data_IF_065070027818
#
_entry.id   IF_065070027818
#
_cell.length_a   1.000
_cell.length_b   1.000
_cell.length_c   1.000
_cell.angle_alpha   90.00
_cell.angle_beta   90.00
_cell.angle_gamma   90.00
#
_symmetry.space_group_name_H-M   'P 1'
#
loop_
_entity.id
_entity.type
_entity.pdbx_description
1 polymer ?
#
# COMPACT_ATOMS: atom_id res chain seq x y z
N UNK A 1 -34.55 33.76 -31.48
CA UNK A 1 -34.51 32.04 -31.14
C UNK A 1 -33.52 32.15 -29.97
N UNK A 2 -33.55 32.69 -29.28
CA UNK A 2 -32.47 32.46 -27.95
C UNK A 2 -32.40 30.86 -27.69
N UNK A 3 -31.06 30.39 -27.68
CA UNK A 3 -30.57 29.30 -27.12
C UNK A 3 -30.19 29.27 -25.73
N UNK A 4 -30.62 29.21 -24.41
CA UNK A 4 -30.41 29.07 -23.46
C UNK A 4 -29.51 27.74 -23.17
N UNK A 5 -28.06 27.93 -23.15
CA UNK A 5 -27.26 27.03 -22.78
C UNK A 5 -26.76 27.19 -21.00
N UNK A 6 -27.83 26.87 -20.31
CA UNK A 6 -27.52 27.21 -18.89
C UNK A 6 -28.24 26.43 -18.21
N UNK A 7 -27.73 25.09 -18.25
CA UNK A 7 -28.28 23.63 -17.30
C UNK A 7 -27.70 22.34 -17.28
N UNK A 8 -26.23 22.73 -17.19
CA UNK A 8 -25.25 21.46 -17.14
C UNK A 8 -23.91 22.04 -16.59
N UNK A 9 -23.83 21.91 -15.43
CA UNK A 9 -22.98 22.23 -14.41
C UNK A 9 -22.96 22.27 -12.69
N UNK A 10 -23.50 21.76 -12.65
CA UNK A 10 -23.55 21.51 -10.87
C UNK A 10 -23.70 20.12 -10.22
N UNK A 11 -24.06 18.69 -11.07
CA UNK A 11 -24.29 17.37 -10.19
C UNK A 11 -23.08 16.69 -10.19
N UNK A 12 -21.84 16.98 -10.42
CA UNK A 12 -20.99 16.41 -10.80
C UNK A 12 -20.02 16.08 -9.61
N UNK A 13 -19.84 16.81 -8.72
CA UNK A 13 -18.97 17.01 -7.74
C UNK A 13 -19.25 16.25 -6.31
N UNK A 14 -20.36 16.52 -5.90
CA UNK A 14 -21.05 15.54 -4.85
C UNK A 14 -20.87 13.52 -5.19
N UNK A 15 -21.06 13.60 -5.89
CA UNK A 15 -20.64 11.94 -6.91
C UNK A 15 -19.31 11.33 -6.54
N UNK A 16 -18.44 12.28 -7.05
CA UNK A 16 -16.80 11.79 -7.03
C UNK A 16 -16.35 11.95 -5.67
N UNK A 17 -16.93 12.90 -4.79
CA UNK A 17 -16.78 13.40 -3.09
C UNK A 17 -17.33 12.02 -2.59
N UNK A 18 -18.56 11.31 -2.88
CA UNK A 18 -18.55 10.30 -2.29
C UNK A 18 -18.19 9.07 -2.94
N UNK A 19 -17.66 8.66 -3.92
CA UNK A 19 -17.08 7.96 -4.33
C UNK A 19 -15.54 7.51 -3.23
N UNK A 20 -14.77 8.92 -3.45
CA UNK A 20 -13.57 8.81 -2.64
C UNK A 20 -13.62 9.16 -1.63
N UNK A 21 -14.36 8.81 -0.85
CA UNK A 21 -14.69 8.98 0.26
C UNK A 21 -15.43 7.49 1.03
N UNK A 22 -16.19 6.89 -0.01
CA UNK A 22 -16.70 5.13 -0.15
C UNK A 22 -14.87 4.74 0.14
N UNK A 23 -14.54 4.91 -1.23
CA UNK A 23 -13.22 3.99 -1.35
C UNK A 23 -11.94 4.45 -0.24
N UNK A 24 -12.22 5.15 0.85
CA UNK A 24 -11.28 5.31 1.49
C UNK A 24 -11.74 4.55 2.39
N UNK A 25 -12.91 4.92 2.79
CA UNK A 25 -13.29 3.77 4.34
C UNK A 25 -13.09 2.33 3.83
N UNK A 26 -13.75 1.60 2.70
CA UNK A 26 -13.36 0.38 2.42
C UNK A 26 -11.85 0.58 2.50
N UNK A 27 -11.20 0.68 1.83
CA UNK A 27 -9.48 0.99 1.81
C UNK A 27 -8.82 0.64 3.41
N UNK A 28 -9.56 1.75 4.21
CA UNK A 28 -8.96 1.11 6.15
C UNK A 28 -9.69 -0.24 6.34
N UNK A 29 -10.57 -0.08 6.30
CA UNK A 29 -11.03 -1.88 6.56
C UNK A 29 -10.85 -2.90 5.85
N UNK A 30 -10.57 -3.25 4.77
CA UNK A 30 -9.92 -3.94 4.50
C UNK A 30 -8.36 -4.18 4.78
N UNK A 31 -7.72 -3.17 5.18
CA UNK A 31 -6.48 -3.21 5.89
C UNK A 31 -6.75 -4.00 6.97
N UNK A 32 -7.67 -3.07 8.27
CA UNK A 32 -8.03 -3.67 9.18
C UNK A 32 -8.38 -5.26 9.40
N UNK A 33 -9.29 -5.88 8.38
CA UNK A 33 -9.44 -7.15 8.65
C UNK A 33 -8.17 -8.17 8.05
N UNK A 34 -7.60 -7.69 6.91
CA UNK A 34 -5.95 -8.12 6.62
C UNK A 34 -5.25 -8.33 8.26
N UNK A 35 -5.51 -7.42 8.97
CA UNK A 35 -4.13 -7.20 10.32
C UNK A 35 -4.80 -8.05 10.93
N UNK A 36 -6.26 -8.04 11.03
CA UNK A 36 -7.03 -9.03 12.21
C UNK A 36 -6.90 -11.02 11.63
N UNK A 37 -6.74 -10.60 10.41
CA UNK A 37 -6.60 -12.30 9.98
C UNK A 37 -5.01 -12.81 10.12
N UNK A 38 -4.14 -11.69 9.99
CA UNK A 38 -2.69 -11.55 10.44
C UNK A 38 -2.53 -12.55 11.74
N UNK A 39 -3.55 -11.41 12.96
CA UNK A 39 -2.59 -11.74 14.30
C UNK A 39 -3.27 -13.01 14.35
N UNK A 40 -4.77 -13.57 13.63
CA UNK A 40 -5.54 -14.41 14.02
C UNK A 40 -4.17 -15.87 13.64
N UNK A 41 -3.57 -15.96 12.10
CA UNK A 41 -2.50 -16.51 11.77
C UNK A 41 -1.34 -16.91 12.64
N UNK A 42 -0.46 -15.88 13.08
CA UNK A 42 0.18 -15.35 13.99
C UNK A 42 0.05 -16.48 15.23
N UNK A 43 -0.64 -16.21 15.93
CA UNK A 43 -1.48 -16.85 17.15
C UNK A 43 -1.58 -18.60 16.59
N UNK A 44 -1.86 -19.01 15.49
CA UNK A 44 -1.91 -19.82 14.97
C UNK A 44 -0.75 -20.41 14.54
N UNK A 45 -0.01 -20.07 14.05
CA UNK A 45 1.78 -20.41 13.62
C UNK A 45 2.79 -20.51 14.58
N UNK A 46 2.33 -19.45 16.40
CA UNK A 46 3.01 -19.83 17.60
C UNK A 46 2.27 -21.34 18.39
N UNK A 47 1.28 -22.02 17.75
CA UNK A 47 0.44 -22.97 18.70
C UNK A 47 0.97 -24.03 18.35
N UNK A 48 1.55 -25.42 19.20
CA UNK A 48 1.96 -26.29 19.48
C UNK A 48 1.18 -26.94 19.16
N UNK A 49 0.44 -27.15 18.07
CA UNK A 49 -0.21 -28.48 17.48
C UNK A 49 -0.65 -28.42 15.92
N UNK A 50 -0.12 -27.68 15.10
CA UNK A 50 0.36 -27.52 13.54
C UNK A 50 0.55 -28.93 13.15
N UNK A 51 0.31 -29.61 12.38
CA UNK A 51 0.99 -30.41 11.23
C UNK A 51 1.99 -29.88 10.77
N UNK A 52 3.01 -30.14 9.86
CA UNK A 52 4.23 -29.11 8.93
C UNK A 52 2.91 -28.78 7.41
N UNK A 53 2.50 -29.36 7.01
CA UNK A 53 1.32 -29.19 6.24
C UNK A 53 0.39 -28.05 6.23
N UNK A 54 -0.16 -28.11 7.52
CA UNK A 54 -1.20 -26.66 8.03
C UNK A 54 -0.19 -25.36 8.45
N UNK A 55 0.99 -25.84 9.22
CA UNK A 55 2.19 -24.23 9.03
C UNK A 55 2.35 -24.10 7.82
N UNK A 56 2.80 -24.45 6.50
CA UNK A 56 2.53 -24.11 5.03
C UNK A 56 1.99 -23.96 5.45
N UNK A 57 0.46 -24.25 5.33
CA UNK A 57 -0.65 -23.36 4.51
C UNK A 57 -0.78 -22.16 5.73
N UNK A 58 -0.63 -22.27 6.55
CA UNK A 58 -0.56 -20.64 7.29
C UNK A 58 0.34 -19.49 6.79
N UNK A 59 1.65 -20.09 6.85
CA UNK A 59 2.37 -19.02 6.29
C UNK A 59 2.38 -18.57 5.10
N UNK A 60 2.05 -19.91 3.60
CA UNK A 60 1.37 -18.99 2.93
C UNK A 60 0.53 -18.47 2.68
N UNK A 61 -0.53 -18.40 3.73
CA UNK A 61 -1.97 -17.53 4.07
C UNK A 61 -1.52 -16.13 4.03
N UNK A 62 -0.81 -16.09 5.23
CA UNK A 62 0.12 -15.03 5.68
C UNK A 62 0.53 -14.10 4.46
N UNK A 63 1.34 -14.27 3.66
CA UNK A 63 1.83 -13.85 2.00
C UNK A 63 0.89 -13.56 1.43
N UNK A 64 0.34 -14.69 1.06
CA UNK A 64 -1.13 -13.75 0.33
C UNK A 64 -2.06 -12.40 0.93
N UNK A 65 -1.88 -11.98 2.19
CA UNK A 65 -2.43 -11.22 2.97
C UNK A 65 -1.95 -10.25 2.99
N UNK A 66 -0.47 -10.13 3.05
CA UNK A 66 0.22 -9.23 3.19
C UNK A 66 0.39 -8.52 1.75
N UNK A 67 0.66 -9.50 0.88
CA UNK A 67 0.71 -9.01 -0.93
C UNK A 67 -1.00 -8.51 -1.35
N UNK A 68 -1.83 -8.94 -0.96
CA UNK A 68 -2.92 -8.42 -1.18
C UNK A 68 -3.36 -6.86 -0.52
N UNK A 69 -2.89 -6.27 0.90
CA UNK A 69 -2.37 -5.47 1.96
C UNK A 69 -1.76 -4.12 0.66
N UNK A 70 -0.80 -5.01 0.22
CA UNK A 70 -0.08 -3.98 -0.45
C UNK A 70 -0.53 -3.32 -1.57
N UNK A 71 -0.86 -4.14 -2.30
CA UNK A 71 -2.29 -4.22 -4.05
C UNK A 71 -3.41 -3.55 -3.35
N UNK A 72 -3.77 -3.18 -1.93
CA UNK A 72 -5.01 -2.33 -1.73
C UNK A 72 -4.42 -1.11 -1.70
N UNK A 73 -3.26 -0.64 -0.90
CA UNK A 73 -2.40 0.80 -0.45
C UNK A 73 -2.01 0.93 -2.27
N UNK A 74 -1.50 0.45 -3.12
CA UNK A 74 -1.15 0.71 -4.59
C UNK A 74 -2.35 1.29 -5.47
N UNK A 75 -3.46 0.53 -5.23
CA UNK A 75 -4.13 0.98 -6.08
C UNK A 75 -5.42 2.41 -5.44
N UNK A 76 -5.35 2.68 -3.87
CA UNK A 76 -5.87 3.44 -3.16
C UNK A 76 -4.60 4.51 -3.74
N UNK A 77 -3.32 4.48 -3.52
CA UNK A 77 -2.74 5.76 -3.64
C UNK A 77 -2.32 6.24 -5.36
N UNK A 78 -2.92 4.97 -6.58
CA UNK A 78 -2.65 5.41 -7.80
C UNK A 78 -4.03 6.42 -8.19
N UNK A 79 -4.96 5.89 -7.67
CA UNK A 79 -6.72 6.70 -7.43
C UNK A 79 -6.67 8.11 -7.01
N UNK A 80 -5.94 8.47 -5.86
CA UNK A 80 -5.51 9.54 -5.02
C UNK A 80 -4.92 10.66 -6.11
N UNK A 81 -3.46 9.88 -6.39
CA UNK A 81 -2.98 10.56 -7.41
C UNK A 81 -2.92 10.77 -8.72
N UNK A 82 -4.16 10.14 -9.23
CA UNK A 82 -4.62 10.64 -10.18
C UNK A 82 -6.12 11.40 -10.71
N UNK A 83 -6.63 11.58 -9.20
CA UNK A 83 -7.59 12.78 -9.28
C UNK A 83 -6.96 13.98 -8.12
N UNK A 84 -6.20 14.01 -7.21
CA UNK A 84 -5.78 14.96 -6.95
C UNK A 84 -4.63 16.11 -7.95
N UNK A 85 -3.56 15.40 -8.49
CA UNK A 85 -3.14 15.83 -9.93
C UNK A 85 -1.92 16.66 -9.00
N UNK A 86 -1.98 16.79 -7.82
CA UNK A 86 -0.83 17.42 -6.87
C UNK A 86 -0.28 16.61 -5.92
N UNK A 87 1.12 15.80 -6.81
CA UNK A 87 2.11 15.48 -5.68
C UNK A 87 2.37 16.14 -5.19
N UNK A 88 2.44 16.63 -3.73
CA UNK A 88 3.11 17.11 -2.50
C UNK A 88 3.80 16.84 -1.62
N UNK A 89 5.00 17.11 -2.60
CA UNK A 89 6.44 16.51 -1.74
C UNK A 89 6.77 16.71 -0.51
N UNK A 90 6.33 15.85 0.44
CA UNK A 90 6.84 16.08 1.51
C UNK A 90 8.68 15.91 1.99
N UNK A 91 9.32 16.76 3.08
CA UNK A 91 10.72 15.92 3.04
C UNK A 91 10.07 14.82 4.38
N UNK A 92 11.18 13.54 3.57
CA UNK A 92 11.21 12.28 4.43
C UNK A 92 12.64 12.11 4.37
N UNK A 93 12.66 11.29 5.61
CA UNK A 93 14.38 11.68 5.78
C UNK A 93 14.79 9.77 4.99
N UNK A 94 15.10 9.60 3.88
CA UNK A 94 15.37 8.33 3.28
C UNK A 94 15.87 7.24 4.03
N UNK A 95 16.90 7.82 4.76
CA UNK A 95 17.13 6.00 5.76
C UNK A 95 16.49 5.02 6.22
N UNK A 96 15.09 5.02 6.43
CA UNK A 96 14.59 4.42 6.64
C UNK A 96 13.60 3.81 5.35
N UNK A 97 13.11 4.39 4.78
CA UNK A 97 12.19 4.07 3.32
C UNK A 97 13.66 3.17 2.33
N UNK A 98 14.55 3.97 2.61
CA UNK A 98 15.96 3.00 1.79
C UNK A 98 16.13 1.76 2.12
N UNK A 99 16.29 1.53 3.32
CA UNK A 99 16.45 0.17 3.81
C UNK A 99 15.66 -0.95 3.67
N UNK A 100 14.01 -0.30 4.33
CA UNK A 100 12.93 -1.13 3.94
C UNK A 100 12.85 -1.84 2.21
N UNK A 101 13.37 -0.81 1.23
CA UNK A 101 13.03 -1.16 -0.28
C UNK A 101 14.42 -2.29 -0.16
N UNK A 102 15.72 -1.73 0.44
CA UNK A 102 16.57 -2.77 -0.14
C UNK A 102 16.29 -4.01 0.18
N UNK A 103 15.82 -4.13 1.67
CA UNK A 103 15.39 -5.78 2.40
C UNK A 103 14.44 -6.38 1.53
N UNK A 104 13.74 -5.84 0.82
CA UNK A 104 12.23 -6.18 0.10
C UNK A 104 12.94 -6.37 -1.28
N UNK A 105 13.71 -6.12 -2.13
CA UNK A 105 14.55 -6.27 -2.80
C UNK A 105 15.78 -7.19 -2.91
N UNK A 106 16.23 -7.40 -1.81
CA UNK A 106 17.45 -8.41 -1.66
C UNK A 106 16.71 -10.27 -1.92
N UNK A 107 15.31 -10.08 -1.39
CA UNK A 107 14.24 -11.03 -1.33
C UNK A 107 14.36 -11.62 -2.55
N UNK A 108 13.92 -10.37 -3.73
CA UNK A 108 13.38 -10.39 -4.94
C UNK A 108 14.81 -11.00 -5.89
N UNK A 109 15.85 -10.45 -5.63
CA UNK A 109 17.04 -10.49 -6.48
C UNK A 109 17.84 -11.94 -6.10
N UNK A 110 17.48 -12.59 -5.01
CA UNK A 110 18.40 -13.89 -4.76
C UNK A 110 18.44 -14.75 -5.69
N UNK A 111 17.54 -15.00 -6.41
CA UNK A 111 17.59 -16.19 -7.54
C UNK A 111 18.49 -15.37 -8.53
N UNK A 112 19.03 -14.07 -8.89
CA UNK A 112 19.16 -13.62 -10.08
C UNK A 112 21.09 -13.27 -10.06
N UNK A 113 21.52 -12.90 -8.91
CA UNK A 113 22.66 -12.90 -8.37
C UNK A 113 23.31 -11.68 -9.14
N UNK A 114 22.16 -10.32 -8.95
CA UNK A 114 22.28 -9.19 -8.70
C UNK A 114 22.41 -8.43 -7.03
N UNK A 115 23.32 -7.66 -6.81
CA UNK A 115 23.34 -6.85 -5.51
C UNK A 115 23.11 -5.49 -5.82
N UNK A 116 22.32 -5.32 -4.88
CA UNK A 116 21.85 -3.68 -4.98
C UNK A 116 22.86 -2.98 -3.72
N UNK A 117 23.85 -1.80 -3.99
CA UNK A 117 24.38 -0.97 -3.21
C UNK A 117 23.55 0.31 -2.71
N UNK A 118 23.20 0.95 -1.68
CA UNK A 118 22.81 2.10 -1.51
C UNK A 118 23.72 3.01 -1.13
N UNK A 119 24.15 3.58 -1.64
CA UNK A 119 25.29 5.07 -1.59
C UNK A 119 24.12 6.54 -1.51
N UNK A 120 23.95 6.65 -0.02
CA UNK A 120 23.97 8.01 0.44
C UNK A 120 25.06 8.85 -0.27
N UNK A 121 24.73 9.98 -0.94
CA UNK A 121 25.17 11.28 -1.37
C UNK A 121 25.33 12.01 0.01
N UNK A 122 26.57 11.97 0.94
CA UNK A 122 26.12 12.63 2.20
C UNK A 122 26.04 14.08 2.12
N UNK A 123 25.26 14.84 1.84
CA UNK A 123 24.16 16.28 1.70
C UNK A 123 24.76 16.27 2.76
N UNK A 124 26.23 17.25 2.86
CA UNK A 124 26.69 18.30 3.97
C UNK A 124 25.14 19.18 4.56
N UNK A 125 24.70 18.81 5.61
CA UNK A 125 24.12 19.64 6.25
C UNK A 125 25.20 20.80 6.89
N UNK A 126 24.80 22.10 5.79
CA UNK A 126 25.32 23.56 6.42
C UNK A 126 24.21 23.64 6.69
N UNK A 127 24.07 24.27 8.00
CA UNK A 127 23.37 24.96 8.78
C UNK A 127 22.02 25.96 7.91
#
# INVERSE_FOLDING_TARGET
MHLTEEGQRTETGDDEWEADSLLELVSHDMINQQQAALGFLELLESSDGLTEGERALVERTMEVLERTGRLVLQVRTAMVDRERGEYRPVRVPLGKPLESASRSVKGAFARNRLSIDIRGADADVSV
#
